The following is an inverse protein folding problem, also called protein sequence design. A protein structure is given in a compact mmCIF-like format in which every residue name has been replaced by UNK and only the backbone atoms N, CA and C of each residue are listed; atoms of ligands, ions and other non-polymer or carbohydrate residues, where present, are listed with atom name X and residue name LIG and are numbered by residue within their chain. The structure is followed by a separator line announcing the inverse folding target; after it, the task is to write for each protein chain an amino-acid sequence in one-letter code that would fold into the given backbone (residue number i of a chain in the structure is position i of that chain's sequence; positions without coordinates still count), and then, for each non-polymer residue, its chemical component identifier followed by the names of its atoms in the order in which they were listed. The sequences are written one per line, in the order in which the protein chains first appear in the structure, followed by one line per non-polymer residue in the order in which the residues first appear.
data_IF_510976809151
#
_entry.id   IF_510976809151
#
_cell.length_a   1.000
_cell.length_b   1.000
_cell.length_c   1.000
_cell.angle_alpha   90.00
_cell.angle_beta   90.00
_cell.angle_gamma   90.00
#
_symmetry.space_group_name_H-M   'P 1'
#
loop_
_entity.id
_entity.type
_entity.pdbx_description
1 polymer ?
#
# COMPACT_ATOMS: atom_id res chain seq x y z
N UNK A 1 -5.01 -22.19 11.86
CA UNK A 1 -3.94 -21.83 11.14
C UNK A 1 -2.00 -22.35 11.48
N UNK A 2 -1.73 -21.96 12.71
CA UNK A 2 -0.71 -22.39 12.96
C UNK A 2 -0.41 -24.44 12.53
N UNK A 3 -1.06 -25.04 12.38
CA UNK A 3 -1.33 -26.41 11.80
C UNK A 3 -0.58 -26.22 10.19
N UNK A 4 -1.47 -25.29 9.39
CA UNK A 4 -0.65 -24.91 8.34
C UNK A 4 1.11 -24.78 7.79
N UNK A 5 1.42 -23.57 9.06
CA UNK A 5 2.52 -23.58 9.00
C UNK A 5 3.74 -24.61 9.53
N UNK A 6 3.15 -25.61 10.67
CA UNK A 6 3.82 -26.61 10.89
C UNK A 6 3.76 -27.81 9.69
N UNK A 7 3.12 -27.78 9.01
CA UNK A 7 2.46 -28.64 7.97
C UNK A 7 4.02 -28.37 6.66
N UNK A 8 4.21 -27.07 6.01
CA UNK A 8 5.25 -26.46 5.44
C UNK A 8 5.94 -25.51 6.20
N UNK A 9 7.12 -26.39 6.64
CA UNK A 9 8.30 -25.81 7.24
C UNK A 9 9.19 -24.81 6.67
N UNK A 10 9.02 -24.68 4.98
CA UNK A 10 9.80 -23.72 3.87
C UNK A 10 9.41 -22.53 3.68
N UNK A 11 8.30 -22.39 4.43
CA UNK A 11 7.43 -21.04 4.32
C UNK A 11 8.34 -19.78 4.82
N UNK A 12 8.03 -19.24 4.06
CA UNK A 12 9.50 -17.39 4.93
C UNK A 12 8.57 -16.95 5.96
N UNK A 13 8.83 -16.17 6.53
CA UNK A 13 8.02 -15.67 7.90
C UNK A 13 7.34 -14.49 6.82
N UNK A 14 7.47 -13.75 5.37
CA UNK A 14 6.84 -12.98 5.20
C UNK A 14 5.31 -13.95 4.43
N UNK A 15 5.30 -14.92 3.92
CA UNK A 15 4.47 -15.89 3.82
C UNK A 15 3.68 -16.21 5.19
N UNK A 16 3.95 -16.50 6.14
CA UNK A 16 3.49 -16.65 7.17
C UNK A 16 2.73 -15.59 7.82
N UNK A 17 3.02 -14.66 7.91
CA UNK A 17 2.44 -13.29 8.20
C UNK A 17 1.67 -12.92 7.66
N UNK A 18 1.35 -12.86 6.15
CA UNK A 18 0.32 -12.61 4.77
C UNK A 18 0.38 -11.10 5.19
N UNK A 19 0.73 -10.19 5.22
CA UNK A 19 0.77 -8.42 5.34
C UNK A 19 -0.11 -8.43 4.65
N UNK A 20 -1.20 -7.17 4.78
CA UNK A 20 -2.23 -7.18 4.04
C UNK A 20 -1.77 -5.32 3.51
N UNK A 21 -2.42 -5.15 2.32
CA UNK A 21 -2.36 -4.05 0.99
C UNK A 21 -3.39 -3.26 0.76
N UNK A 22 -3.70 -1.98 1.08
CA UNK A 22 -5.00 -1.19 0.20
C UNK A 22 -4.10 -0.84 -0.77
N UNK A 23 -4.42 -0.76 -1.77
CA UNK A 23 -3.91 -0.55 -3.40
C UNK A 23 -4.77 0.68 -3.86
N UNK A 24 -4.42 1.59 -4.03
CA UNK A 24 -5.01 2.47 -4.65
C UNK A 24 -4.95 3.03 -5.84
N UNK A 25 -5.73 3.08 -7.15
CA UNK A 25 -4.87 3.79 -8.22
C UNK A 25 -6.42 3.37 -8.76
N UNK A 26 -6.56 4.88 -9.99
CA UNK A 26 -7.43 4.81 -10.69
C UNK A 26 -7.95 4.23 -11.97
N UNK A 27 -6.32 3.67 -12.33
CA UNK A 27 -6.39 2.95 -13.30
C UNK A 27 -6.83 1.37 -13.29
N UNK A 28 -7.68 0.96 -14.03
CA UNK A 28 -8.05 -0.38 -13.50
C UNK A 28 -6.96 -1.48 -13.94
N UNK A 29 -6.06 -1.12 -14.66
CA UNK A 29 -4.93 -1.92 -15.32
C UNK A 29 -3.89 -1.97 -14.94
N UNK A 30 -3.64 -1.25 -13.98
CA UNK A 30 -2.33 -0.84 -13.12
C UNK A 30 -2.65 -1.60 -11.77
N UNK A 31 -4.02 -1.28 -11.17
CA UNK A 31 -4.95 -1.96 -9.99
C UNK A 31 -4.87 -3.76 -10.36
N UNK A 32 -5.02 -4.49 -11.44
CA UNK A 32 -4.92 -5.32 -11.63
C UNK A 32 -3.52 -5.77 -11.35
N UNK A 33 -2.79 -5.60 -12.69
CA UNK A 33 -1.20 -5.84 -12.89
C UNK A 33 -0.53 -5.91 -11.08
N UNK A 34 -0.44 -4.64 -10.06
CA UNK A 34 0.41 -4.48 -8.98
C UNK A 34 -0.66 -5.54 -8.31
N UNK A 35 -1.97 -5.73 -8.61
CA UNK A 35 -2.50 -6.30 -7.43
C UNK A 35 -2.01 -8.29 -7.82
N UNK A 36 -2.41 -8.44 -8.94
CA UNK A 36 -1.50 -9.85 -9.13
C UNK A 36 -0.45 -9.94 -8.26
N UNK A 37 0.75 -9.27 -8.72
CA UNK A 37 2.14 -9.02 -8.47
C UNK A 37 2.15 -9.44 -6.81
N UNK A 38 1.41 -8.51 -6.56
CA UNK A 38 1.91 -8.28 -4.80
C UNK A 38 1.01 -9.49 -4.14
N UNK A 39 -0.15 -10.53 -4.84
CA UNK A 39 -0.76 -11.46 -4.15
C UNK A 39 0.35 -12.95 -4.45
N UNK A 40 0.85 -12.79 -5.82
CA UNK A 40 1.54 -13.79 -6.10
C UNK A 40 3.37 -13.66 -4.78
N UNK A 41 3.53 -12.44 -4.48
CA UNK A 41 4.39 -12.27 -3.43
C UNK A 41 4.07 -12.40 -2.21
N UNK A 42 2.46 -12.96 -1.90
CA UNK A 42 2.26 -13.36 -0.52
C UNK A 42 1.34 -12.25 0.21
N UNK A 43 1.14 -11.50 -0.64
CA UNK A 43 0.70 -10.36 0.50
C UNK A 43 -1.32 -10.56 -0.12
N UNK A 44 -1.86 -10.22 1.19
CA UNK A 44 -3.54 -9.93 1.02
C UNK A 44 -3.69 -8.65 0.91
N UNK A 45 -4.46 -8.72 -0.73
CA UNK A 45 -4.58 -7.09 -1.35
C UNK A 45 -5.93 -6.59 -1.35
N UNK A 46 -6.10 -5.40 -1.00
CA UNK A 46 -7.74 -4.69 -1.45
C UNK A 46 -7.60 -4.04 -2.43
N UNK A 47 -8.75 -3.14 -2.97
CA UNK A 47 -8.19 -2.42 -4.24
C UNK A 47 -9.31 -1.50 -4.00
N UNK A 48 -8.64 -0.20 -4.21
CA UNK A 48 -9.71 1.37 -4.42
C UNK A 48 -9.34 1.87 -5.56
N UNK A 49 -10.86 3.01 -6.35
CA UNK A 49 -10.46 3.44 -7.27
C UNK A 49 -10.05 5.13 -7.28
N UNK A 50 -10.08 5.36 -5.19
CA UNK A 50 -9.85 6.51 -5.65
C UNK A 50 -9.75 7.06 -3.95
N UNK A 51 -9.72 7.57 -3.44
CA UNK A 51 -9.32 7.74 -1.87
C UNK A 51 -10.90 7.86 -1.37
N UNK A 52 -11.77 8.35 -1.56
CA UNK A 52 -13.41 7.97 -0.91
C UNK A 52 -13.26 6.36 -0.69
N UNK A 53 -12.69 5.30 -1.85
CA UNK A 53 -13.57 4.39 -1.72
C UNK A 53 -12.11 3.83 -0.59
N UNK A 54 -11.41 4.38 -0.83
CA UNK A 54 -10.17 3.99 -0.11
C UNK A 54 -10.18 4.31 1.96
N UNK A 55 -11.42 5.41 2.01
CA UNK A 55 -11.56 5.52 3.13
C UNK A 55 -12.49 4.30 3.46
N UNK A 56 -13.54 3.87 2.57
CA UNK A 56 -14.53 3.31 3.16
C UNK A 56 -14.24 1.62 2.91
N UNK A 57 -12.89 1.42 2.62
CA UNK A 57 -12.69 0.10 3.08
C UNK A 57 -11.77 0.35 4.32
N UNK A 58 -11.22 0.83 4.56
CA UNK A 58 -10.59 1.38 5.81
C UNK A 58 -11.74 1.59 7.18
N UNK A 59 -12.63 1.64 7.09
CA UNK A 59 -13.63 1.73 8.04
C UNK A 59 -13.85 0.25 8.37
N UNK A 60 -13.76 -0.59 7.11
CA UNK A 60 -13.94 -2.02 7.75
C UNK A 60 -12.71 -3.20 8.34
N UNK A 61 -11.37 -2.73 7.82
CA UNK A 61 -10.17 -3.08 8.05
C UNK A 61 -9.04 -2.55 7.62
N UNK A 62 -8.47 -2.59 8.90
CA UNK A 62 -7.10 -1.55 8.70
C UNK A 62 -5.79 -2.19 7.94
N UNK A 63 -5.62 -1.95 7.14
CA UNK A 63 -3.74 -2.75 6.26
C UNK A 63 -3.11 -2.46 6.87
N UNK A 64 -1.67 -3.42 6.87
CA UNK A 64 -0.26 -3.14 7.23
C UNK A 64 0.25 -1.73 6.06
N UNK A 65 -0.28 -1.81 5.08
CA UNK A 65 0.06 -0.51 3.90
C UNK A 65 -0.27 -0.11 3.48
N UNK A 66 -0.68 1.32 2.87
CA UNK A 66 -1.28 1.52 2.36
C UNK A 66 -0.54 2.33 0.82
N UNK A 67 -0.83 1.86 0.35
CA UNK A 67 0.05 2.49 -1.73
C UNK A 67 -0.68 2.90 -2.66
N UNK A 68 -0.67 4.56 -2.51
CA UNK A 68 -1.65 5.12 -3.39
C UNK A 68 -1.37 5.92 -4.74
N UNK A 69 -1.97 6.10 -5.72
CA UNK A 69 -1.46 7.03 -6.52
C UNK A 69 -1.75 8.14 -5.88
N UNK A 70 -1.02 9.61 -6.37
CA UNK A 70 -1.14 11.10 -6.07
C UNK A 70 -2.45 11.75 -6.87
N UNK A 71 -2.36 11.50 -7.92
CA UNK A 71 -3.57 11.74 -8.67
C UNK A 71 -4.67 11.12 -9.03
N UNK A 72 -5.73 11.68 -8.49
CA UNK A 72 -6.90 10.63 -9.12
C UNK A 72 -8.10 11.57 -8.83
N UNK A 73 -9.26 11.20 -9.13
CA UNK A 73 -10.69 11.58 -9.06
C UNK A 73 -11.09 11.82 -8.30
N UNK A 74 -12.17 12.85 -7.71
CA UNK A 74 -12.97 12.45 -6.59
C UNK A 74 -12.35 13.02 -5.25
N UNK A 75 -11.33 11.89 -4.99
CA UNK A 75 -9.91 12.63 -3.86
C UNK A 75 -8.79 11.73 -4.21
N UNK A 76 -7.88 12.28 -4.22
CA UNK A 76 -6.32 11.83 -4.60
C UNK A 76 -5.60 11.51 -3.65
N UNK A 77 -4.47 11.07 -3.85
CA UNK A 77 -3.54 11.05 -2.43
C UNK A 77 -3.07 11.84 -1.50
N UNK A 78 -3.11 13.10 -2.19
CA UNK A 78 -2.79 14.02 -0.90
C UNK A 78 -3.68 14.40 -0.11
N UNK A 79 -5.05 14.25 0.13
CA UNK A 79 -5.74 14.26 0.16
C UNK A 79 -6.33 13.34 1.48
N UNK A 80 -5.98 11.92 0.96
CA UNK A 80 -6.25 10.38 1.39
C UNK A 80 -5.02 10.54 2.53
N UNK A 81 -4.00 10.99 2.09
CA UNK A 81 -2.65 10.94 3.27
C UNK A 81 -3.12 11.40 4.39
N UNK A 82 -3.94 12.97 3.91
CA UNK A 82 -3.82 14.04 5.24
C UNK A 82 -4.71 13.66 5.80
N UNK A 83 -5.98 12.48 5.64
CA UNK A 83 -7.13 12.16 6.75
C UNK A 83 -6.79 11.29 7.27
N UNK A 84 -5.65 10.24 6.45
CA UNK A 84 -4.95 9.31 7.30
C UNK A 84 -3.98 9.76 8.45
N UNK A 85 -3.40 10.95 8.14
CA UNK A 85 -2.19 11.34 9.23
C UNK A 85 -3.31 12.44 10.52
N UNK A 86 -4.12 12.61 10.17
CA UNK A 86 -5.38 13.47 10.93
C UNK A 86 -6.04 11.94 12.43
N UNK A 87 -6.55 11.05 11.44
CA UNK A 87 -7.11 10.17 12.12
C UNK A 87 -6.09 9.46 13.55
N UNK A 88 -6.97 9.37 14.65
CA UNK A 88 -6.16 8.89 15.60
C UNK A 88 -5.64 7.31 15.33
N UNK A 89 -6.78 6.49 15.01
CA UNK A 89 -5.82 4.97 14.96
C UNK A 89 -5.34 4.56 13.49
N UNK A 90 -5.09 5.49 12.46
CA UNK A 90 -4.84 5.52 11.45
C UNK A 90 -3.60 5.96 10.89
N UNK A 91 -3.12 7.18 11.94
CA UNK A 91 -2.11 7.88 11.84
C UNK A 91 -0.77 7.37 11.73
N UNK A 92 -0.40 6.13 11.86
CA UNK A 92 0.71 5.17 12.01
C UNK A 92 0.77 4.32 10.75
N UNK A 93 -0.04 4.11 10.09
CA UNK A 93 0.11 3.54 8.96
C UNK A 93 1.07 4.02 7.82
N UNK A 94 1.84 2.92 7.38
CA UNK A 94 2.61 3.39 6.02
C UNK A 94 2.04 3.92 4.98
N UNK A 95 2.78 4.08 4.05
CA UNK A 95 1.89 5.25 3.01
C UNK A 95 3.20 4.90 1.82
N UNK A 96 2.99 4.30 0.81
CA UNK A 96 3.84 4.28 -0.09
C UNK A 96 2.77 5.25 -1.73
N UNK A 97 3.43 6.59 -2.15
CA UNK A 97 3.01 6.67 -3.34
C UNK A 97 3.51 6.36 -4.50
N UNK A 98 3.09 5.95 -4.76
CA UNK A 98 3.36 5.48 -6.79
C UNK A 98 2.65 6.20 -7.90
N UNK A 99 3.58 7.23 -8.22
CA UNK A 99 2.51 7.84 -8.98
C UNK A 99 3.46 8.44 -10.32
N UNK A 100 2.78 8.88 -11.53
CA UNK A 100 3.44 9.23 -12.72
C UNK A 100 3.44 10.48 -12.48
N UNK A 101 3.08 11.37 -11.53
CA UNK A 101 3.02 12.82 -11.18
C UNK A 101 3.12 12.72 -9.75
N UNK A 102 4.68 12.78 -8.59
CA UNK A 102 5.19 12.47 -7.60
C UNK A 102 4.58 14.08 -6.88
N UNK A 103 4.38 13.73 -5.77
CA UNK A 103 4.43 15.05 -4.95
C UNK A 103 5.46 15.86 -5.06
N UNK A 104 4.89 17.28 -5.26
CA UNK A 104 5.93 18.34 -5.08
C UNK A 104 6.97 18.20 -3.93
N UNK A 105 8.23 18.56 -3.91
CA UNK A 105 9.14 18.86 -3.10
C UNK A 105 9.08 19.84 -1.76
N UNK A 106 7.88 20.96 -2.09
CA UNK A 106 7.41 21.77 -1.54
C UNK A 106 6.27 21.62 -0.61
N UNK A 107 5.71 20.54 -0.75
CA UNK A 107 4.43 19.75 -0.41
C UNK A 107 4.50 19.16 0.93
N UNK A 108 3.87 19.26 2.06
CA UNK A 108 3.97 18.92 2.93
C UNK A 108 3.84 17.09 3.00
N UNK A 109 5.15 16.50 3.95
CA UNK A 109 5.07 14.99 4.01
C UNK A 109 4.68 14.42 4.51
N UNK A 110 3.45 13.64 3.69
CA UNK A 110 2.21 12.43 4.72
C UNK A 110 2.47 11.35 4.59
N UNK A 111 3.31 10.82 3.70
CA UNK A 111 3.93 10.03 3.05
C UNK A 111 5.33 9.00 3.57
N UNK A 112 5.39 8.12 3.73
CA UNK A 112 6.99 7.18 3.88
C UNK A 112 7.78 6.81 3.10
N UNK A 113 7.56 6.70 1.87
CA UNK A 113 8.40 6.64 0.52
C UNK A 113 7.38 6.72 -0.87
N UNK A 114 8.08 7.34 -1.72
CA UNK A 114 7.18 7.90 -2.63
C UNK A 114 8.47 7.17 -4.07
N UNK A 115 7.66 6.21 -4.49
CA UNK A 115 8.10 6.00 -6.12
C UNK A 115 7.65 6.43 -7.35
N UNK A 116 8.38 6.72 -8.33
CA UNK A 116 7.79 7.48 -9.77
C UNK A 116 7.25 6.15 -10.82
N UNK A 117 6.34 5.99 -11.31
CA UNK A 117 6.06 5.25 -12.60
C UNK A 117 6.46 5.49 -13.81
N UNK A 118 6.74 4.90 -14.43
CA UNK A 118 7.00 3.05 -14.24
C UNK A 118 8.44 2.80 -13.40
N UNK A 119 7.92 2.34 -12.21
CA UNK A 119 9.16 1.83 -11.05
C UNK A 119 9.42 0.36 -11.33
N UNK A 120 10.52 0.56 -10.97
CA UNK A 120 11.36 -0.97 -11.71
C UNK A 120 10.38 -2.29 -10.63
N UNK A 121 10.21 -3.25 -10.99
CA UNK A 121 9.27 -4.39 -10.13
C UNK A 121 9.92 -4.75 -9.00
N UNK A 122 11.44 -5.11 -8.88
CA UNK A 122 12.66 -5.27 -8.02
C UNK A 122 11.98 -4.00 -6.74
N UNK A 123 12.58 -2.74 -6.96
CA UNK A 123 12.64 -1.84 -6.38
C UNK A 123 11.15 -1.79 -5.80
N UNK A 124 10.06 -1.73 -6.11
CA UNK A 124 8.92 -1.42 -5.91
C UNK A 124 8.34 -2.52 -4.55
N UNK A 125 8.67 -4.09 -5.03
CA UNK A 125 8.57 -4.53 -3.92
C UNK A 125 9.89 -4.90 -2.75
N UNK A 126 10.69 -4.26 -3.24
CA UNK A 126 12.15 -4.19 -1.78
C UNK A 126 11.38 -3.11 -1.14
N UNK A 127 10.63 -1.99 -1.78
CA UNK A 127 10.03 -1.02 -0.72
C UNK A 127 8.57 -1.60 0.36
N UNK A 128 8.25 -2.24 -0.80
CA UNK A 128 7.06 -2.84 -0.17
C UNK A 128 7.35 -3.48 1.01
N UNK A 129 7.90 -4.37 0.67
CA UNK A 129 8.24 -5.16 2.10
C UNK A 129 9.30 -4.72 3.25
N UNK A 130 10.20 -3.65 2.82
CA UNK A 130 10.25 -3.00 3.68
C UNK A 130 9.39 -2.07 4.73
N UNK A 131 8.69 -1.39 3.95
CA UNK A 131 7.61 -0.65 5.17
C UNK A 131 6.75 -1.67 5.53
N UNK A 132 6.04 -3.12 5.49
CA UNK A 132 5.51 -3.82 5.74
C UNK A 132 6.28 -4.17 7.10
N UNK A 133 7.46 -4.13 7.05
CA UNK A 133 8.09 -5.12 8.28
C UNK A 133 8.69 -3.94 9.25
N UNK A 134 8.23 -2.57 8.82
CA UNK A 134 8.38 -1.48 9.98
C UNK A 134 9.63 -0.80 9.19
N UNK A 135 10.10 -0.86 8.60
CA UNK A 135 11.44 -0.21 8.19
C UNK A 135 10.97 1.49 7.60
N UNK A 136 10.56 2.44 8.09
CA UNK A 136 10.42 3.20 7.87
C UNK A 136 11.09 5.07 8.22
N UNK A 137 12.43 4.30 8.08
CA UNK A 137 13.57 5.45 8.15
C UNK A 137 13.39 6.81 6.89
#
# INVERSE_FOLDING_TARGET
MHAFARLNPMLTNRQLRMHSILLVDDDPDMLAAWQAILVHEGYAVCCARNGLEALDHLKVSVPDLVITDWMMPLMGGAELCRQLRAHPELGHLPILVHSAAPPRAEEARTWNACLQKPAPMQMFLTTVEGLCKGDRS
#
